data_IF_664584790642
#
_entry.id   IF_664584790642
#
_cell.length_a   1.000
_cell.length_b   1.000
_cell.length_c   1.000
_cell.angle_alpha   90.00
_cell.angle_beta   90.00
_cell.angle_gamma   90.00
#
_symmetry.space_group_name_H-M   'P 1'
#
loop_
_entity.id
_entity.type
_entity.pdbx_description
1 polymer ?
#
# COMPACT_ATOMS: atom_id res chain seq x y z
N UNK A 1 14.18 -0.03 -1.11
CA UNK A 1 13.12 -1.23 -1.44
C UNK A 1 13.96 -2.25 -2.68
N UNK A 2 13.78 -1.82 -3.58
CA UNK A 2 15.13 -2.91 -5.07
C UNK A 2 15.25 -3.67 -4.45
N UNK A 3 16.53 -3.53 -3.39
CA UNK A 3 17.59 -4.75 -2.94
C UNK A 3 16.55 -5.94 -2.46
N UNK A 4 15.30 -5.76 -1.80
CA UNK A 4 14.58 -6.82 -1.53
C UNK A 4 13.87 -7.81 -2.15
N UNK A 5 13.86 -7.50 -3.82
CA UNK A 5 13.22 -8.33 -4.77
C UNK A 5 14.05 -8.99 -5.63
N UNK A 6 14.86 -7.74 -6.46
CA UNK A 6 15.66 -7.74 -7.64
C UNK A 6 16.89 -8.89 -7.66
N UNK A 7 16.65 -9.54 -8.95
CA UNK A 7 17.49 -10.72 -9.15
C UNK A 7 18.67 -10.54 -8.83
N UNK A 8 19.41 -11.65 -9.52
CA UNK A 8 21.22 -11.90 -9.82
C UNK A 8 21.85 -11.89 -8.79
N UNK A 9 22.92 -10.38 -8.37
CA UNK A 9 23.62 -10.63 -7.02
C UNK A 9 23.09 -10.32 -6.34
N UNK A 10 21.83 -9.45 -5.82
CA UNK A 10 21.38 -9.28 -4.56
C UNK A 10 20.37 -10.30 -4.24
N UNK A 11 19.62 -11.00 -4.77
CA UNK A 11 18.92 -12.37 -4.43
C UNK A 11 20.42 -13.05 -3.81
N UNK A 12 21.72 -13.75 -4.28
CA UNK A 12 22.18 -14.25 -3.92
C UNK A 12 22.50 -13.62 -2.46
N UNK A 13 23.10 -12.35 -2.44
CA UNK A 13 22.99 -11.75 -0.93
C UNK A 13 21.91 -12.16 0.06
N UNK A 14 20.79 -11.87 -0.31
CA UNK A 14 19.42 -12.65 0.39
C UNK A 14 19.50 -13.70 0.55
N UNK A 15 19.75 -14.47 0.09
CA UNK A 15 19.66 -15.89 0.33
C UNK A 15 21.03 -16.27 1.36
N UNK A 16 21.81 -15.83 1.49
CA UNK A 16 22.64 -15.71 2.14
C UNK A 16 22.41 -15.63 3.54
N UNK A 17 21.86 -14.31 3.65
CA UNK A 17 20.92 -13.65 4.90
C UNK A 17 20.09 -14.49 4.96
N UNK A 18 19.35 -15.08 4.46
CA UNK A 18 18.29 -15.75 5.12
C UNK A 18 18.80 -17.13 5.80
N UNK A 19 19.58 -17.94 4.71
CA UNK A 19 19.89 -19.37 4.83
C UNK A 19 20.75 -19.28 6.29
N UNK A 20 21.33 -18.32 6.43
CA UNK A 20 22.02 -17.90 8.15
C UNK A 20 21.33 -17.54 8.84
N UNK A 21 20.23 -17.41 9.00
CA UNK A 21 19.54 -16.81 9.58
C UNK A 21 19.71 -15.80 10.22
N UNK A 22 19.94 -14.46 9.60
CA UNK A 22 20.51 -13.73 9.48
C UNK A 22 19.61 -12.26 9.72
N UNK A 23 18.30 -13.12 8.92
CA UNK A 23 17.22 -11.30 8.67
C UNK A 23 16.23 -11.85 10.06
N UNK A 24 15.85 -10.79 10.48
CA UNK A 24 15.25 -10.84 11.86
C UNK A 24 13.66 -10.11 11.55
N UNK A 25 14.14 -9.04 10.78
CA UNK A 25 12.67 -8.23 10.70
C UNK A 25 13.25 -7.79 9.56
N UNK A 26 11.99 -7.13 8.48
CA UNK A 26 11.79 -5.76 7.52
C UNK A 26 10.05 -5.33 7.55
N UNK A 27 10.36 -4.01 7.73
CA UNK A 27 9.41 -2.86 8.14
C UNK A 27 9.32 -2.14 7.20
N UNK A 28 8.65 -1.89 6.10
CA UNK A 28 8.26 -1.31 5.25
C UNK A 28 7.99 0.31 5.41
N UNK A 29 8.34 1.56 5.18
CA UNK A 29 8.37 3.14 5.54
C UNK A 29 7.13 3.41 4.59
N UNK A 30 6.65 4.69 5.75
CA UNK A 30 6.02 5.61 4.35
C UNK A 30 6.82 6.13 3.30
N UNK A 31 5.91 6.48 2.26
CA UNK A 31 6.45 7.27 1.01
C UNK A 31 6.83 8.45 1.76
N UNK A 32 7.58 9.59 0.73
CA UNK A 32 8.05 10.58 1.04
C UNK A 32 8.35 11.28 2.49
N UNK A 33 9.34 10.03 3.41
CA UNK A 33 9.26 10.11 4.65
C UNK A 33 10.90 11.05 4.71
N UNK A 34 11.58 11.17 3.73
CA UNK A 34 13.07 11.82 4.30
C UNK A 34 12.98 12.70 2.53
N UNK A 35 13.80 13.87 3.12
CA UNK A 35 13.74 15.05 2.67
C UNK A 35 14.51 14.71 1.02
N UNK A 36 13.73 15.25 0.09
CA UNK A 36 14.30 14.92 -1.44
C UNK A 36 13.83 13.92 -2.11
N UNK A 37 13.28 13.06 -1.33
CA UNK A 37 12.74 11.62 -2.05
C UNK A 37 11.34 11.47 -1.89
N UNK A 38 10.59 10.86 -2.48
CA UNK A 38 9.38 10.46 -2.39
C UNK A 38 9.29 8.65 -2.72
N UNK A 39 10.41 8.21 -2.57
CA UNK A 39 10.68 6.75 -2.72
C UNK A 39 10.42 6.26 -1.10
N UNK A 40 9.42 5.49 -1.21
CA UNK A 40 9.36 4.70 0.04
C UNK A 40 10.53 3.71 0.54
N UNK A 41 10.82 3.85 2.05
CA UNK A 41 12.27 2.80 2.21
C UNK A 41 12.14 1.69 3.38
N UNK A 42 12.70 0.85 3.37
CA UNK A 42 12.66 0.19 4.16
C UNK A 42 13.53 -0.14 5.43
N UNK A 43 13.69 -0.93 6.70
CA UNK A 43 14.04 -0.91 7.71
C UNK A 43 14.48 -2.43 7.30
N UNK A 44 15.78 -2.78 7.27
CA UNK A 44 16.16 -4.45 7.62
C UNK A 44 16.81 -4.71 8.65
N UNK A 45 15.98 -5.30 9.88
CA UNK A 45 16.62 -5.71 10.81
C UNK A 45 17.56 -7.01 11.09
N UNK A 46 19.24 -7.26 11.07
CA UNK A 46 19.76 -7.89 11.21
C UNK A 46 20.11 -8.46 12.88
N UNK A 47 19.78 -9.97 13.01
CA UNK A 47 20.48 -10.41 14.07
C UNK A 47 21.31 -11.67 13.91
N UNK A 48 22.14 -11.62 15.36
CA UNK A 48 22.77 -13.07 14.73
C UNK A 48 22.35 -13.97 15.92
N UNK A 49 22.24 -15.22 15.81
CA UNK A 49 22.02 -16.11 17.01
C UNK A 49 20.51 -15.97 17.09
N UNK A 50 19.82 -16.37 16.57
CA UNK A 50 18.31 -16.36 16.81
C UNK A 50 18.04 -17.52 17.02
N UNK A 51 17.55 -17.89 17.53
CA UNK A 51 16.88 -19.30 18.07
C UNK A 51 15.61 -19.74 17.21
N UNK A 52 15.10 -19.21 16.62
CA UNK A 52 13.90 -19.24 15.46
C UNK A 52 14.65 -18.98 13.87
N UNK A 53 14.15 -19.76 12.77
CA UNK A 53 14.50 -19.14 11.80
C UNK A 53 13.10 -18.24 10.61
N UNK A 54 12.55 -17.61 11.60
CA UNK A 54 11.36 -16.79 11.12
C UNK A 54 11.65 -15.45 10.77
N UNK A 55 11.11 -14.83 9.62
CA UNK A 55 11.18 -13.95 9.29
C UNK A 55 10.00 -12.71 9.84
N UNK A 56 10.36 -11.55 10.32
CA UNK A 56 8.67 -10.40 10.38
C UNK A 56 8.55 -10.04 9.47
N UNK A 57 7.95 -10.05 8.88
CA UNK A 57 7.19 -8.14 7.93
C UNK A 57 6.45 -7.46 8.60
N UNK A 58 6.88 -6.45 8.10
CA UNK A 58 5.58 -5.10 9.21
C UNK A 58 5.48 -4.12 7.78
N UNK A 59 4.25 -3.57 6.87
CA UNK A 59 3.96 -2.78 6.64
C UNK A 59 3.07 -1.63 7.09
N UNK A 60 4.33 -0.58 7.35
CA UNK A 60 4.12 0.43 8.20
C UNK A 60 3.89 1.95 6.91
N UNK A 61 3.23 1.10 5.80
CA UNK A 61 3.17 1.96 4.92
C UNK A 61 2.56 3.47 4.95
N UNK A 62 1.27 3.56 5.67
CA UNK A 62 0.36 3.94 6.49
C UNK A 62 0.47 4.40 7.32
N UNK A 63 1.42 4.33 8.09
CA UNK A 63 1.32 4.79 9.48
C UNK A 63 1.80 5.75 9.58
N UNK A 64 1.98 7.37 9.47
CA UNK A 64 2.62 8.70 8.80
C UNK A 64 1.17 9.53 9.39
N UNK A 65 1.49 10.77 9.19
CA UNK A 65 0.61 12.21 9.08
C UNK A 65 1.26 13.07 7.97
N UNK A 66 0.39 13.69 7.08
CA UNK A 66 1.04 14.13 6.02
C UNK A 66 1.02 15.75 6.88
N UNK A 67 2.32 16.09 6.42
CA UNK A 67 2.44 17.74 6.72
C UNK A 67 3.42 18.31 5.71
N UNK A 68 2.47 19.41 5.12
CA UNK A 68 2.66 19.70 3.44
C UNK A 68 2.97 18.85 2.32
N UNK A 69 4.08 18.81 2.30
CA UNK A 69 4.57 17.74 0.99
C UNK A 69 5.27 16.19 1.59
N UNK A 70 5.18 16.45 2.72
CA UNK A 70 6.07 15.27 3.38
C UNK A 70 5.05 14.55 3.96
N UNK A 71 5.69 13.18 4.68
CA UNK A 71 5.22 12.16 5.94
C UNK A 71 6.00 12.37 6.76
N UNK A 72 5.12 12.44 7.67
CA UNK A 72 6.21 12.16 9.25
C UNK A 72 5.27 10.71 9.62
N UNK A 73 6.50 9.82 10.44
CA UNK A 73 5.51 9.59 12.00
C UNK A 73 5.75 10.17 12.93
N UNK A 74 4.61 9.90 13.61
CA UNK A 74 4.10 10.48 15.17
C UNK A 74 4.92 9.72 16.03
N UNK A 75 4.80 9.94 17.35
CA UNK A 75 5.51 8.95 18.42
C UNK A 75 4.25 7.82 18.46
N UNK A 76 2.93 7.44 18.40
CA UNK A 76 2.26 6.98 18.85
C UNK A 76 2.31 5.60 16.93
N UNK A 77 2.52 6.29 16.04
CA UNK A 77 3.24 5.31 15.00
C UNK A 77 4.37 4.52 15.13
N UNK A 78 5.54 5.26 15.75
CA UNK A 78 6.57 4.63 15.88
C UNK A 78 6.54 3.63 17.30
N UNK A 79 5.73 3.75 18.16
CA UNK A 79 5.50 2.61 19.55
C UNK A 79 4.58 2.17 19.15
N UNK A 80 3.24 1.63 18.02
CA UNK A 80 2.61 0.57 17.46
C UNK A 80 3.69 -0.19 16.53
N UNK A 81 4.89 0.83 15.70
CA UNK A 81 5.69 -0.34 14.82
C UNK A 81 6.87 -1.28 15.82
N UNK A 82 7.69 -0.32 17.04
CA UNK A 82 7.88 -0.95 18.04
C UNK A 82 7.67 -2.06 18.98
N UNK A 83 6.18 -1.60 19.23
CA UNK A 83 5.60 -2.56 19.94
C UNK A 83 5.36 -4.05 18.96
N UNK A 84 4.49 -4.21 17.72
CA UNK A 84 4.33 -5.07 17.24
C UNK A 84 6.15 -6.28 16.39
N UNK A 85 7.23 -4.63 16.70
CA UNK A 85 8.11 -5.89 16.23
C UNK A 85 8.93 -7.04 17.75
N UNK A 86 8.77 -5.62 18.88
CA UNK A 86 9.18 -6.66 20.38
C UNK A 86 7.85 -7.82 20.72
N UNK A 87 6.69 -8.11 20.33
CA UNK A 87 5.82 -8.58 20.39
C UNK A 87 5.51 -10.11 19.89
N UNK A 88 6.57 -9.38 18.36
CA UNK A 88 6.77 -10.36 16.90
C UNK A 88 5.35 -10.89 16.46
N UNK A 89 4.29 -10.10 16.58
CA UNK A 89 2.91 -9.96 16.63
C UNK A 89 2.12 -9.75 15.01
N UNK A 90 1.69 -10.98 14.99
CA UNK A 90 0.90 -11.39 13.75
C UNK A 90 -0.49 -10.63 13.39
N UNK A 91 -0.74 -9.03 12.58
CA UNK A 91 -2.02 -8.69 12.46
C UNK A 91 -2.00 -7.91 11.21
N UNK A 92 -3.55 -8.79 10.79
CA UNK A 92 -4.00 -8.81 9.46
C UNK A 92 -3.66 -7.57 8.63
N UNK A 93 -2.99 -7.05 7.34
CA UNK A 93 -2.79 -6.24 6.92
C UNK A 93 -1.73 -5.08 7.40
N UNK A 94 -0.86 -5.59 8.27
CA UNK A 94 0.00 -5.11 9.01
C UNK A 94 1.39 -5.87 9.19
N UNK A 95 1.19 -6.92 9.54
CA UNK A 95 2.33 -7.42 10.04
C UNK A 95 2.04 -9.40 9.24
N UNK A 96 3.27 -9.93 9.15
CA UNK A 96 3.34 -11.59 9.11
C UNK A 96 4.43 -12.02 9.50
N UNK A 97 4.24 -13.22 10.24
CA UNK A 97 5.51 -14.12 10.69
C UNK A 97 6.08 -15.30 9.95
N UNK A 98 6.83 -14.68 8.74
CA UNK A 98 7.35 -15.98 7.57
C UNK A 98 7.75 -16.39 7.96
N UNK A 99 7.64 -18.39 8.17
CA UNK A 99 8.67 -19.18 8.19
C UNK A 99 9.96 -18.91 7.07
N UNK A 100 10.91 -19.71 7.22
CA UNK A 100 11.95 -20.05 6.17
C UNK A 100 11.76 -20.79 5.14
N UNK A 101 10.70 -21.77 5.32
CA UNK A 101 10.17 -22.18 4.00
C UNK A 101 9.32 -21.44 3.13
N UNK A 102 8.87 -20.29 3.56
CA UNK A 102 7.53 -19.62 3.12
C UNK A 102 8.91 -18.35 1.99
N UNK A 103 9.88 -17.79 3.37
CA UNK A 103 11.20 -17.06 2.07
C UNK A 103 11.86 -17.95 1.18
N UNK A 104 11.98 -19.52 1.33
CA UNK A 104 12.42 -19.63 0.23
C UNK A 104 11.60 -20.11 -0.79
N UNK A 105 10.18 -20.25 -0.77
CA UNK A 105 9.01 -20.08 -1.80
C UNK A 105 9.04 -19.28 -2.16
N UNK A 106 8.92 -18.53 -1.92
CA UNK A 106 8.89 -16.79 -2.54
C UNK A 106 10.83 -16.22 -3.14
N UNK A 107 11.48 -17.51 -3.29
CA UNK A 107 12.42 -17.06 -3.75
C UNK A 107 13.56 -16.27 -3.60
N UNK A 108 13.66 -16.28 -1.93
CA UNK A 108 13.92 -15.17 -1.03
C UNK A 108 13.33 -13.48 -1.50
N UNK A 109 12.72 -13.32 -1.95
CA UNK A 109 11.68 -12.37 -2.49
C UNK A 109 11.35 -11.66 -0.92
N UNK A 110 12.52 -10.45 -0.21
CA UNK A 110 11.94 -10.16 0.80
C UNK A 110 11.05 -9.12 0.91
N UNK A 111 10.19 -8.62 -0.14
CA UNK A 111 9.77 -7.27 -0.46
C UNK A 111 8.37 -7.96 0.68
N UNK A 112 7.66 -7.00 1.87
CA UNK A 112 6.45 -6.81 2.00
C UNK A 112 5.23 -7.13 1.50
N UNK A 113 5.38 -6.67 0.49
CA UNK A 113 4.02 -6.76 -0.18
C UNK A 113 3.96 -8.19 -0.75
N UNK A 114 4.86 -8.93 -0.42
CA UNK A 114 4.70 -10.38 -1.22
C UNK A 114 3.77 -11.00 0.12
N UNK A 115 4.35 -10.78 1.59
CA UNK A 115 3.88 -11.56 2.86
C UNK A 115 2.63 -10.65 3.37
N UNK A 116 2.73 -9.17 3.42
CA UNK A 116 1.86 -8.60 3.89
C UNK A 116 0.53 -7.94 2.49
N UNK A 117 -0.20 -8.44 2.86
CA UNK A 117 -1.71 -8.46 2.44
C UNK A 117 -2.10 -7.09 2.67
N UNK A 118 -1.94 -6.02 1.55
CA UNK A 118 -2.74 -4.50 1.99
C UNK A 118 -4.18 -4.84 2.09
N UNK A 119 -4.35 -3.99 2.96
CA UNK A 119 -6.29 -3.72 2.52
C UNK A 119 -6.42 -3.09 1.22
N UNK A 120 -7.49 -3.38 0.90
CA UNK A 120 -8.32 -3.33 -0.34
C UNK A 120 -9.19 -1.65 0.08
N UNK A 121 -8.92 -0.73 0.18
CA UNK A 121 -9.47 0.54 0.77
C UNK A 121 -10.06 1.27 -0.47
N UNK A 122 -9.97 0.02 -1.67
CA UNK A 122 -10.93 0.79 -3.02
C UNK A 122 -12.46 0.76 -2.63
N UNK A 123 -13.25 2.08 -2.81
CA UNK A 123 -14.51 1.99 -2.45
C UNK A 123 -15.36 0.77 -3.77
N UNK A 124 -15.83 -0.24 -3.35
CA UNK A 124 -17.16 -0.78 -4.07
C UNK A 124 -17.94 -0.24 -4.53
N UNK A 125 -17.18 0.02 -6.09
CA UNK A 125 -18.24 0.83 -7.24
C UNK A 125 -19.66 -0.61 -7.31
N UNK A 126 -20.79 0.29 -7.04
CA UNK A 126 -21.75 -0.37 -7.54
C UNK A 126 -22.10 0.00 -8.59
N UNK A 127 -21.91 -0.91 -9.49
CA UNK A 127 -22.32 -0.05 -11.17
C UNK A 127 -23.75 -0.10 -11.43
N UNK A 128 -24.47 -1.27 -10.43
CA UNK A 128 -25.71 -0.64 -11.07
C UNK A 128 -26.63 0.60 -10.42
N UNK A 129 -26.20 0.82 -9.33
CA UNK A 129 -26.27 2.27 -8.58
C UNK A 129 -25.46 3.31 -9.86
N UNK A 130 -24.26 3.38 -10.03
CA UNK A 130 -23.89 4.06 -10.87
C UNK A 130 -24.42 4.30 -12.41
N UNK A 131 -25.22 3.53 -13.07
CA UNK A 131 -25.59 2.94 -14.30
C UNK A 131 -27.14 3.83 -14.26
N UNK A 132 -27.28 3.68 -13.31
CA UNK A 132 -28.74 4.37 -12.48
C UNK A 132 -28.78 5.77 -12.65
N UNK A 133 -28.05 6.39 -11.31
CA UNK A 133 -27.50 7.53 -11.82
C UNK A 133 -27.17 8.50 -13.22
N UNK A 134 -26.00 7.48 -13.65
CA UNK A 134 -26.05 7.85 -15.30
C UNK A 134 -27.49 7.96 -16.08
N UNK A 135 -28.31 7.34 -16.05
CA UNK A 135 -29.68 7.30 -16.83
C UNK A 135 -30.22 8.43 -16.26
N UNK A 136 -30.45 8.84 -15.17
CA UNK A 136 -31.33 10.08 -14.52
C UNK A 136 -30.71 11.20 -15.17
N UNK A 137 -29.01 11.27 -15.10
CA UNK A 137 -28.75 12.57 -15.43
C UNK A 137 -28.73 13.08 -17.01
N UNK A 138 -28.42 11.67 -17.80
CA UNK A 138 -28.76 11.74 -19.31
C UNK A 138 -30.63 12.22 -19.53
N UNK A 139 -31.31 11.19 -18.71
CA UNK A 139 -33.06 11.81 -18.76
C UNK A 139 -33.09 13.84 -18.62
N UNK A 140 -32.58 14.44 -17.85
CA UNK A 140 -32.53 15.28 -17.38
C UNK A 140 -31.47 16.43 -18.25
N UNK A 141 -30.94 15.93 -18.80
CA UNK A 141 -29.88 16.69 -20.04
C UNK A 141 -30.89 16.72 -21.24
N UNK A 142 -31.59 15.55 -21.71
CA UNK A 142 -32.72 15.31 -22.71
C UNK A 142 -33.56 16.75 -22.45
N UNK A 143 -34.50 16.69 -21.16
CA UNK A 143 -34.92 17.42 -20.87
C UNK A 143 -34.82 18.89 -20.95
N UNK A 144 -33.64 19.27 -20.47
CA UNK A 144 -32.73 20.91 -20.77
C UNK A 144 -32.49 21.17 -22.17
N UNK A 145 -32.19 20.18 -22.64
CA UNK A 145 -31.73 20.29 -24.76
C UNK A 145 -33.04 20.61 -25.24
N UNK A 146 -34.28 19.87 -25.04
CA UNK A 146 -35.89 20.13 -25.26
C UNK A 146 -36.39 21.62 -24.53
N UNK A 147 -35.86 22.22 -23.41
CA UNK A 147 -36.57 23.69 -23.19
C UNK A 147 -35.38 24.39 -23.84
N UNK A 148 -33.83 24.12 -23.89
CA UNK A 148 -33.33 25.32 -25.10
C UNK A 148 -33.62 25.43 -26.42
N UNK A 149 -34.61 24.16 -26.68
CA UNK A 149 -34.86 23.97 -28.53
C UNK A 149 -36.24 24.65 -29.03
N UNK A 150 -37.14 24.61 -27.59
CA UNK A 150 -38.33 25.60 -27.60
C UNK A 150 -38.05 26.66 -27.44
N UNK A 151 -37.28 27.33 -26.33
CA UNK A 151 -36.68 28.91 -26.43
C UNK A 151 -36.23 29.51 -27.34
N UNK A 152 -35.45 28.91 -28.39
CA UNK A 152 -34.72 28.87 -29.49
C UNK A 152 -35.52 29.46 -30.79
N UNK A 153 -37.21 28.28 -30.67
CA UNK A 153 -38.36 28.49 -31.27
C UNK A 153 -39.21 29.69 -31.45
N UNK A 154 -39.06 29.66 -30.12
CA UNK A 154 -39.90 31.16 -29.30
C UNK A 154 -39.44 32.29 -29.87
N UNK A 155 -38.18 32.14 -29.58
CA UNK A 155 -36.98 33.64 -30.56
C UNK A 155 -36.90 33.79 -31.88
N UNK A 156 -37.47 32.67 -32.73
CA UNK A 156 -36.84 32.62 -34.10
C UNK A 156 -38.78 33.19 -34.43
N UNK A 157 -39.30 32.80 -33.65
CA UNK A 157 -41.39 32.92 -34.37
C UNK A 157 -41.56 34.41 -34.16
N UNK A 158 -40.84 34.98 -33.24
CA UNK A 158 -41.21 36.43 -32.43
C UNK A 158 -40.56 37.40 -33.24
N UNK A 159 -39.79 37.28 -34.57
CA UNK A 159 -39.13 38.27 -35.40
C UNK A 159 -40.02 38.44 -36.64
#
# INVERSE_FOLDING_TARGET
PGIMYRGGAEQKIRKYLVDNNFVDCIIQLPSNLFFGTSIATCIMVMKKNKNDNQTLFVDASNECIKVTNNNKLTPTNIERIVDIFANREEVKHFSHLASYEEDVENDYNLSVSTYVETEDTREKIDIVKLNAEIEEIVMREDELREAIRNIIEEIEVGE
#
